data_IF_424518453541
#
_entry.id   IF_424518453541
#
_cell.length_a   1.000
_cell.length_b   1.000
_cell.length_c   1.000
_cell.angle_alpha   90.00
_cell.angle_beta   90.00
_cell.angle_gamma   90.00
#
_symmetry.space_group_name_H-M   'P 1'
#
loop_
_entity.id
_entity.type
_entity.pdbx_description
1 polymer ?
#
# COMPACT_ATOMS: atom_id res chain seq x y z
N UNK A 1 -9.58 2.41 5.75
CA UNK A 1 -10.72 2.02 7.04
C UNK A 1 -11.83 2.71 6.65
N UNK A 2 -12.37 4.25 6.15
CA UNK A 2 -13.31 4.65 5.73
C UNK A 2 -14.50 4.13 4.57
N UNK A 3 -13.87 3.51 3.79
CA UNK A 3 -14.20 2.45 2.65
C UNK A 3 -15.34 1.16 3.27
N UNK A 4 -14.65 0.59 3.50
CA UNK A 4 -15.31 -0.57 4.28
C UNK A 4 -16.07 -0.40 5.50
N UNK A 5 -16.27 0.47 6.10
CA UNK A 5 -17.16 1.03 6.99
C UNK A 5 -18.55 1.08 5.99
N UNK A 6 -18.31 2.79 4.84
CA UNK A 6 -19.16 2.96 3.87
C UNK A 6 -19.98 1.73 3.93
N UNK A 7 -19.45 0.67 2.83
CA UNK A 7 -19.67 -0.48 2.12
C UNK A 7 -20.46 -1.56 3.36
N UNK A 8 -19.92 -1.80 4.58
CA UNK A 8 -20.81 -2.71 5.32
C UNK A 8 -21.67 -2.13 5.98
N UNK A 9 -21.82 -0.96 6.59
CA UNK A 9 -23.09 -0.32 7.14
C UNK A 9 -24.15 0.61 5.97
N UNK A 10 -23.53 0.68 4.70
CA UNK A 10 -25.01 0.74 3.88
C UNK A 10 -25.43 -0.36 2.97
N UNK A 11 -24.51 -1.28 2.99
CA UNK A 11 -24.85 -2.57 1.84
C UNK A 11 -25.57 -3.52 2.83
N UNK A 12 -25.02 -3.86 4.12
CA UNK A 12 -25.69 -5.07 4.97
C UNK A 12 -26.78 -4.72 5.08
N UNK A 13 -27.84 -3.46 5.02
CA UNK A 13 -29.40 -3.94 4.42
C UNK A 13 -29.94 -4.54 3.53
N UNK A 14 -29.12 -4.18 2.49
CA UNK A 14 -29.46 -4.55 0.62
C UNK A 14 -29.14 -5.94 0.36
N UNK A 15 -28.25 -6.83 1.65
CA UNK A 15 -27.92 -8.28 1.41
C UNK A 15 -29.38 -9.07 2.28
N UNK A 16 -29.69 -8.10 2.97
CA UNK A 16 -30.92 -8.88 3.60
C UNK A 16 -32.08 -8.57 2.91
N UNK A 17 -32.61 -7.11 2.06
CA UNK A 17 -33.50 -7.34 1.50
C UNK A 17 -33.88 -8.38 -0.03
N UNK A 18 -32.71 -9.00 -0.40
CA UNK A 18 -32.90 -9.50 -1.44
C UNK A 18 -31.16 -10.78 -1.97
N UNK A 19 -31.53 -11.68 -0.73
CA UNK A 19 -30.81 -12.90 -1.05
C UNK A 19 -31.32 -13.85 -2.09
N UNK A 20 -30.25 -13.94 -2.65
CA UNK A 20 -30.72 -14.70 -4.14
C UNK A 20 -30.69 -14.04 -5.23
N UNK A 21 -30.42 -12.80 -5.37
CA UNK A 21 -30.43 -12.05 -7.04
C UNK A 21 -28.91 -11.23 -7.33
N UNK A 22 -28.95 -11.32 -8.34
CA UNK A 22 -27.36 -10.63 -9.21
C UNK A 22 -26.79 -9.40 -8.53
N UNK A 23 -27.46 -8.56 -7.67
CA UNK A 23 -26.69 -7.21 -6.60
C UNK A 23 -25.88 -8.04 -5.74
N UNK A 24 -26.56 -9.17 -5.28
CA UNK A 24 -25.90 -9.89 -3.86
C UNK A 24 -24.90 -10.78 -4.68
N UNK A 25 -24.80 -11.16 -5.56
CA UNK A 25 -23.25 -11.31 -6.58
C UNK A 25 -22.40 -10.25 -6.98
N UNK A 26 -23.03 -9.34 -7.18
CA UNK A 26 -21.99 -8.33 -8.02
C UNK A 26 -21.27 -8.13 -6.24
N UNK A 27 -22.16 -7.56 -5.12
CA UNK A 27 -21.54 -7.02 -3.93
C UNK A 27 -20.71 -8.24 -3.49
N UNK A 28 -21.07 -9.35 -3.33
CA UNK A 28 -19.87 -10.78 -2.60
C UNK A 28 -18.67 -10.70 -3.89
N UNK A 29 -18.81 -10.39 -4.85
CA UNK A 29 -17.54 -9.99 -6.13
C UNK A 29 -16.41 -8.65 -5.82
N UNK A 30 -17.65 -7.85 -5.47
CA UNK A 30 -16.62 -6.71 -5.02
C UNK A 30 -16.09 -6.76 -4.16
N UNK A 31 -16.82 -7.35 -3.19
CA UNK A 31 -15.98 -7.85 -1.71
C UNK A 31 -14.87 -9.10 -1.57
N UNK A 32 -14.64 -9.71 -2.39
CA UNK A 32 -13.41 -10.65 -3.42
C UNK A 32 -12.42 -9.51 -3.82
N UNK A 33 -12.93 -8.92 -4.76
CA UNK A 33 -11.68 -8.34 -4.74
C UNK A 33 -11.02 -6.83 -4.51
N UNK A 34 -11.62 -6.80 -3.30
CA UNK A 34 -11.43 -5.57 -2.09
C UNK A 34 -10.52 -6.26 -1.15
N UNK A 35 -10.59 -7.53 -0.92
CA UNK A 35 -10.05 -8.64 0.06
C UNK A 35 -8.78 -9.09 -0.88
N UNK A 36 -8.59 -9.06 -1.92
CA UNK A 36 -7.72 -9.57 -2.58
C UNK A 36 -6.78 -8.32 -2.76
N UNK A 37 -7.47 -7.29 -2.76
CA UNK A 37 -6.28 -6.09 -2.71
C UNK A 37 -5.68 -5.99 -1.54
N UNK A 38 -6.22 -6.05 -0.28
CA UNK A 38 -5.52 -6.29 0.75
C UNK A 38 -4.89 -7.09 1.12
N UNK A 39 -4.29 -8.27 0.11
CA UNK A 39 -4.19 -9.89 0.52
C UNK A 39 -4.64 -10.35 1.62
N UNK A 40 -6.00 -10.17 1.85
CA UNK A 40 -6.87 -11.36 2.98
C UNK A 40 -7.20 -12.58 2.30
N UNK A 41 -6.43 -13.14 1.83
CA UNK A 41 -7.05 -14.51 0.70
C UNK A 41 -8.29 -15.20 1.87
N UNK A 42 -8.42 -15.75 2.93
CA UNK A 42 -9.21 -16.71 3.59
C UNK A 42 -10.23 -15.89 3.70
N UNK A 43 -10.53 -14.20 3.78
CA UNK A 43 -11.43 -13.73 3.64
C UNK A 43 -12.17 -13.59 2.24
N UNK A 44 -11.40 -13.47 0.96
CA UNK A 44 -11.44 -13.65 -0.01
C UNK A 44 -11.73 -14.93 -0.90
N UNK A 45 -11.48 -15.89 -0.79
CA UNK A 45 -12.27 -17.47 -0.23
C UNK A 45 -13.61 -17.62 0.19
N UNK A 46 -13.84 -17.02 1.84
CA UNK A 46 -15.28 -17.19 2.23
C UNK A 46 -16.18 -16.50 1.19
N UNK A 47 -15.48 -14.96 0.79
CA UNK A 47 -17.00 -14.52 -0.11
C UNK A 47 -17.17 -15.13 -1.46
N UNK A 48 -16.10 -16.12 -1.95
CA UNK A 48 -16.18 -16.52 -3.51
C UNK A 48 -17.28 -17.76 -2.99
N UNK A 49 -17.22 -18.23 -1.52
CA UNK A 49 -18.05 -19.42 -1.08
C UNK A 49 -19.60 -18.58 -1.28
N UNK A 50 -19.69 -17.46 -0.47
CA UNK A 50 -20.87 -16.79 -0.63
C UNK A 50 -21.46 -16.85 -2.00
N UNK A 51 -20.78 -16.24 -2.71
CA UNK A 51 -21.21 -15.43 -4.45
C UNK A 51 -21.31 -16.46 -5.05
N UNK A 52 -21.23 -18.45 -4.78
CA UNK A 52 -21.19 -19.52 -5.66
C UNK A 52 -22.18 -20.15 -4.98
N UNK A 53 -22.52 -20.03 -3.59
CA UNK A 53 -23.99 -20.01 -3.20
C UNK A 53 -25.27 -19.30 -3.49
N UNK A 54 -25.13 -17.80 -3.73
CA UNK A 54 -25.53 -16.97 -4.68
C UNK A 54 -26.10 -17.45 -5.75
N UNK A 55 -24.72 -17.48 -6.22
CA UNK A 55 -25.28 -17.96 -7.93
C UNK A 55 -25.98 -19.04 -8.13
N UNK A 56 -25.78 -20.37 -7.91
CA UNK A 56 -26.78 -21.87 -7.72
C UNK A 56 -27.94 -21.46 -7.66
N UNK A 57 -28.24 -20.92 -6.35
CA UNK A 57 -29.22 -20.59 -6.12
C UNK A 57 -30.55 -19.67 -6.83
N UNK A 58 -29.82 -18.79 -7.97
CA UNK A 58 -30.57 -17.65 -8.60
C UNK A 58 -30.57 -18.50 -10.16
N UNK A 59 -30.30 -19.54 -10.09
CA UNK A 59 -30.17 -19.87 -11.67
C UNK A 59 -29.58 -19.72 -12.79
N UNK A 60 -28.96 -18.80 -12.37
CA UNK A 60 -27.64 -17.90 -12.91
C UNK A 60 -26.37 -17.83 -13.54
N UNK A 61 -26.52 -19.74 -14.24
CA UNK A 61 -25.33 -20.40 -14.38
C UNK A 61 -24.14 -20.08 -14.99
N UNK A 62 -24.42 -18.75 -15.42
CA UNK A 62 -23.15 -17.76 -16.58
C UNK A 62 -22.26 -17.38 -15.58
N UNK A 63 -22.73 -16.74 -14.28
CA UNK A 63 -21.26 -16.92 -13.37
C UNK A 63 -20.53 -17.58 -12.61
N UNK A 64 -21.13 -19.07 -12.69
CA UNK A 64 -19.90 -20.03 -11.90
C UNK A 64 -18.95 -20.36 -12.94
N UNK A 65 -18.44 -20.51 -14.07
CA UNK A 65 -16.74 -20.49 -14.46
C UNK A 65 -16.19 -18.97 -14.01
N UNK A 66 -17.05 -18.00 -13.61
CA UNK A 66 -16.11 -16.96 -13.45
C UNK A 66 -15.59 -16.89 -11.70
N UNK A 67 -16.75 -17.39 -11.15
CA UNK A 67 -16.96 -17.75 -10.06
C UNK A 67 -15.52 -18.73 -9.27
N UNK A 68 -15.84 -19.92 -10.19
CA UNK A 68 -14.26 -20.63 -10.32
C UNK A 68 -13.21 -20.18 -10.43
N UNK A 69 -12.84 -19.48 -11.21
CA UNK A 69 -11.70 -18.58 -11.98
C UNK A 69 -11.25 -18.46 -10.99
N UNK A 70 -11.53 -17.29 -10.57
CA UNK A 70 -11.62 -15.85 -9.46
C UNK A 70 -11.14 -16.83 -8.04
N UNK A 71 -11.91 -18.28 -7.97
CA UNK A 71 -11.29 -18.89 -6.62
C UNK A 71 -10.22 -19.69 -7.01
N UNK A 72 -9.43 -20.41 -8.33
CA UNK A 72 -8.46 -20.74 -8.87
C UNK A 72 -7.07 -19.59 -7.87
N UNK A 73 -7.67 -18.60 -8.91
CA UNK A 73 -6.75 -17.47 -8.37
C UNK A 73 -6.20 -16.89 -7.09
N UNK A 74 -7.55 -16.87 -6.33
CA UNK A 74 -7.45 -16.83 -4.79
C UNK A 74 -6.33 -17.91 -3.82
N UNK A 75 -6.98 -19.19 -4.51
CA UNK A 75 -6.21 -20.08 -4.17
C UNK A 75 -4.67 -19.78 -4.53
N UNK A 76 -4.19 -19.57 -5.39
CA UNK A 76 -3.06 -19.36 -5.68
C UNK A 76 -2.01 -18.48 -4.94
N UNK A 77 -2.95 -17.35 -4.94
CA UNK A 77 -2.73 -16.33 -3.89
C UNK A 77 -2.07 -17.04 -2.46
N UNK A 78 -2.92 -17.55 -2.15
CA UNK A 78 -3.16 -18.74 -0.81
C UNK A 78 -1.83 -19.49 -0.38
N UNK A 79 -1.08 -19.27 -1.57
CA UNK A 79 -0.29 -20.50 -1.72
C UNK A 79 -0.55 -22.14 -2.35
N UNK A 80 -1.72 -22.50 -2.82
CA UNK A 80 -2.22 -23.12 -3.52
C UNK A 80 -0.83 -24.01 -4.61
N UNK A 81 -0.73 -25.08 -4.62
CA UNK A 81 0.36 -25.83 -5.90
C UNK A 81 -0.35 -25.32 -7.01
N UNK A 82 0.50 -24.83 -7.88
CA UNK A 82 0.26 -24.25 -9.12
C UNK A 82 -0.57 -25.54 -10.28
N UNK A 83 0.10 -26.24 -10.49
CA UNK A 83 -0.78 -27.64 -10.43
C UNK A 83 -1.80 -28.20 -10.47
N UNK A 84 -2.62 -27.84 -8.68
CA UNK A 84 -4.18 -27.89 -8.57
C UNK A 84 -4.66 -26.69 -9.20
N UNK A 85 -4.34 -25.32 -9.03
CA UNK A 85 -4.66 -24.27 -9.81
C UNK A 85 -5.31 -24.51 -11.28
N UNK A 86 -4.23 -24.92 -12.32
CA UNK A 86 -4.27 -25.58 -13.04
C UNK A 86 -5.77 -26.15 -13.63
N UNK A 87 -5.79 -27.53 -12.55
CA UNK A 87 -6.88 -28.44 -13.17
C UNK A 87 -7.90 -27.84 -12.98
N UNK A 88 -8.21 -27.01 -11.56
CA UNK A 88 -9.58 -26.42 -11.56
C UNK A 88 -9.84 -25.54 -12.93
N UNK A 89 -8.53 -24.52 -12.93
CA UNK A 89 -9.03 -23.61 -14.12
C UNK A 89 -9.79 -24.27 -15.03
N UNK A 90 -8.93 -25.61 -15.73
CA UNK A 90 -9.31 -26.43 -16.86
C UNK A 90 -10.26 -26.79 -17.05
N UNK A 91 -11.47 -27.27 -15.79
CA UNK A 91 -12.61 -27.85 -15.58
C UNK A 91 -13.56 -27.09 -15.25
N UNK A 92 -13.15 -26.22 -15.51
CA UNK A 92 -14.01 -24.43 -14.99
C UNK A 92 -14.62 -23.60 -16.18
N UNK A 93 -13.41 -23.83 -17.72
CA UNK A 93 -14.04 -23.31 -18.50
C UNK A 93 -14.98 -23.29 -19.51
N UNK A 94 -15.52 -22.40 -20.09
CA UNK A 94 -16.84 -22.02 -20.97
C UNK A 94 -15.74 -21.65 -22.06
N UNK A 95 -15.65 -22.39 -22.72
CA UNK A 95 -15.27 -21.98 -24.37
C UNK A 95 -15.96 -21.41 -25.10
N UNK A 96 -17.02 -21.05 -24.91
CA UNK A 96 -18.05 -20.35 -26.08
C UNK A 96 -18.05 -18.58 -25.01
N UNK A 97 -18.04 -18.69 -24.47
CA UNK A 97 -17.99 -17.31 -23.43
C UNK A 97 -16.54 -16.84 -24.08
N UNK A 98 -16.50 -15.65 -25.33
CA UNK A 98 -15.16 -15.35 -25.55
C UNK A 98 -14.29 -14.52 -23.99
N UNK A 99 -15.47 -13.74 -23.46
CA UNK A 99 -14.32 -13.34 -22.29
C UNK A 99 -13.77 -13.85 -20.83
N UNK A 100 -14.68 -15.01 -20.74
CA UNK A 100 -14.02 -15.95 -19.79
C UNK A 100 -12.92 -16.68 -20.82
N UNK A 101 -12.64 -17.15 -21.61
CA UNK A 101 -11.97 -17.76 -22.62
C UNK A 101 -10.45 -16.69 -22.50
N UNK A 102 -10.74 -15.17 -22.84
CA UNK A 102 -9.64 -14.62 -22.52
C UNK A 102 -9.07 -14.34 -21.57
N UNK A 103 -10.06 -14.31 -20.03
CA UNK A 103 -9.69 -14.51 -18.93
C UNK A 103 -8.42 -15.57 -18.58
N UNK A 104 -9.29 -16.79 -18.71
CA UNK A 104 -8.81 -18.39 -18.87
C UNK A 104 -7.50 -18.14 -18.97
N UNK A 105 -7.29 -17.75 -20.75
CA UNK A 105 -6.11 -17.79 -21.56
C UNK A 105 -4.94 -16.86 -21.08
N UNK A 106 -5.37 -15.80 -20.02
CA UNK A 106 -4.63 -14.35 -19.60
C UNK A 106 -3.83 -15.64 -18.06
N UNK A 107 -4.75 -15.79 -17.11
CA UNK A 107 -4.39 -17.16 -15.89
C UNK A 107 -3.17 -18.35 -16.26
N UNK A 108 -3.79 -18.45 -17.40
CA UNK A 108 -2.92 -20.16 -17.97
C UNK A 108 -1.73 -19.24 -18.36
N UNK A 109 -1.46 -18.20 -18.76
CA UNK A 109 0.26 -17.67 -19.00
C UNK A 109 0.54 -17.44 -17.88
N UNK A 110 -0.40 -17.56 -16.62
CA UNK A 110 0.81 -16.02 -15.23
C UNK A 110 0.88 -17.99 -15.16
N UNK A 111 0.25 -18.58 -14.68
CA UNK A 111 0.69 -20.02 -14.31
C UNK A 111 1.63 -20.52 -15.24
N UNK A 112 2.22 -20.41 -16.70
CA UNK A 112 3.25 -20.94 -17.23
C UNK A 112 4.51 -20.02 -16.86
N UNK A 113 4.17 -18.82 -16.26
CA UNK A 113 5.26 -18.07 -16.03
C UNK A 113 6.10 -18.58 -14.42
N UNK A 114 4.65 -18.97 -13.61
CA UNK A 114 5.54 -19.46 -11.97
C UNK A 114 5.49 -20.93 -12.23
N UNK A 115 5.50 -21.36 -13.65
CA UNK A 115 6.37 -22.96 -13.56
C UNK A 115 7.22 -22.55 -14.71
N UNK A 116 8.15 -21.44 -15.05
CA UNK A 116 9.23 -21.04 -15.88
C UNK A 116 8.53 -21.46 -16.96
N UNK A 117 7.83 -21.96 -17.44
CA UNK A 117 7.29 -21.66 -18.94
C UNK A 117 7.72 -20.27 -20.19
N UNK A 118 8.16 -19.70 -19.75
CA UNK A 118 8.20 -18.08 -20.48
C UNK A 118 7.82 -18.11 -22.03
N UNK A 119 8.47 -18.67 -22.50
CA UNK A 119 7.56 -19.16 -24.17
C UNK A 119 6.40 -18.98 -24.34
N UNK A 120 6.18 -20.15 -23.27
CA UNK A 120 4.39 -20.32 -23.29
C UNK A 120 3.23 -19.54 -22.99
N UNK A 121 3.73 -18.50 -22.15
CA UNK A 121 3.23 -17.54 -21.32
C UNK A 121 3.30 -15.93 -22.52
N UNK A 122 4.72 -16.30 -23.47
CA UNK A 122 4.53 -14.71 -23.67
C UNK A 122 3.77 -15.02 -25.14
N UNK A 123 3.68 -16.72 -26.04
CA UNK A 123 2.10 -16.47 -27.05
C UNK A 123 0.80 -16.27 -26.68
N UNK A 124 0.89 -17.34 -25.47
CA UNK A 124 -0.45 -16.96 -24.78
C UNK A 124 -0.84 -15.27 -24.70
N UNK A 125 -0.25 -14.82 -23.88
CA UNK A 125 -0.29 -13.17 -23.41
C UNK A 125 -0.48 -12.26 -24.52
N UNK A 126 0.41 -12.23 -25.73
CA UNK A 126 0.39 -11.88 -26.84
C UNK A 126 -1.18 -12.23 -27.73
N UNK A 127 -1.25 -13.42 -27.61
CA UNK A 127 -2.65 -13.30 -28.19
C UNK A 127 -3.74 -12.40 -27.33
N UNK A 128 -3.48 -12.94 -25.90
CA UNK A 128 -4.57 -12.34 -25.40
C UNK A 128 -4.46 -11.08 -25.14
N UNK A 129 -3.69 -10.43 -25.52
CA UNK A 129 -3.59 -8.87 -25.62
C UNK A 129 -4.28 -8.46 -26.89
N UNK A 130 -3.69 -8.89 -28.07
CA UNK A 130 -4.50 -8.45 -29.19
C UNK A 130 -5.64 -8.41 -28.92
N UNK A 131 -6.75 -9.75 -28.33
CA UNK A 131 -7.78 -9.91 -28.06
C UNK A 131 -8.42 -8.68 -27.05
N UNK A 132 -7.72 -8.55 -26.17
CA UNK A 132 -8.43 -7.66 -25.10
C UNK A 132 -8.83 -6.07 -25.88
N UNK A 133 -7.24 -5.71 -27.27
CA UNK A 133 -7.34 -4.06 -27.44
C UNK A 133 -8.64 -4.20 -28.75
N UNK A 134 -8.99 -5.10 -29.16
CA UNK A 134 -10.10 -5.89 -30.47
C UNK A 134 -11.64 -5.25 -28.90
N UNK A 135 -11.44 -5.59 -27.89
CA UNK A 135 -12.63 -5.80 -27.06
C UNK A 135 -12.66 -4.11 -26.64
N UNK A 136 -11.87 -3.52 -26.25
CA UNK A 136 -11.82 -2.18 -25.67
C UNK A 136 -11.34 -2.47 -24.23
N UNK A 137 -11.12 -3.50 -23.88
CA UNK A 137 -11.13 -3.38 -22.56
C UNK A 137 -9.43 -3.48 -21.71
N UNK A 138 -9.31 -2.08 -22.04
CA UNK A 138 -8.25 -1.29 -21.68
C UNK A 138 -7.26 -1.39 -19.81
N UNK A 139 -8.23 -1.90 -19.04
CA UNK A 139 -7.40 -2.15 -18.04
C UNK A 139 -6.82 -3.83 -18.00
N UNK A 140 -7.62 -4.82 -18.65
CA UNK A 140 -7.10 -6.49 -18.96
C UNK A 140 -5.90 -6.04 -19.89
N UNK A 141 -5.64 -4.91 -20.75
CA UNK A 141 -4.74 -4.47 -21.55
C UNK A 141 -3.21 -4.05 -20.57
N UNK A 142 -3.75 -3.27 -19.93
CA UNK A 142 -2.37 -2.60 -18.82
C UNK A 142 -1.93 -4.10 -17.92
N UNK A 143 -3.20 -5.09 -17.28
CA UNK A 143 -2.34 -6.18 -16.69
C UNK A 143 -1.71 -7.62 -17.69
N UNK A 144 -2.06 -7.18 -18.72
CA UNK A 144 -1.31 -8.48 -19.35
C UNK A 144 -0.12 -7.52 -20.05
N UNK A 145 0.12 -6.33 -20.47
CA UNK A 145 1.35 -5.58 -20.27
C UNK A 145 2.55 -5.12 -19.14
N UNK A 146 1.81 -5.99 -17.83
CA UNK A 146 2.81 -5.89 -16.68
C UNK A 146 3.62 -7.07 -17.23
N UNK A 147 2.63 -8.83 -17.33
CA UNK A 147 3.25 -9.99 -17.52
C UNK A 147 3.90 -10.23 -18.10
N UNK A 148 3.95 -9.29 -20.05
CA UNK A 148 4.93 -9.49 -20.84
C UNK A 148 6.05 -8.66 -20.51
N UNK A 149 5.69 -7.87 -19.91
CA UNK A 149 7.04 -7.15 -19.11
C UNK A 149 8.51 -8.01 -18.42
N UNK A 150 7.49 -8.63 -17.55
CA UNK A 150 7.73 -9.46 -16.72
C UNK A 150 8.72 -10.98 -17.81
N UNK A 151 7.92 -10.99 -18.39
CA UNK A 151 8.75 -12.64 -19.70
C UNK A 151 9.73 -11.87 -19.94
N UNK A 152 9.65 -10.68 -20.71
CA UNK A 152 10.82 -9.77 -21.55
C UNK A 152 12.13 -9.93 -20.48
N UNK A 153 11.46 -9.24 -18.74
CA UNK A 153 12.44 -9.79 -18.06
C UNK A 153 13.59 -10.85 -18.07
N UNK A 154 13.13 -11.99 -17.44
CA UNK A 154 13.07 -13.26 -17.61
C UNK A 154 13.95 -13.25 -18.35
N UNK A 155 13.33 -12.94 -19.83
CA UNK A 155 14.20 -13.87 -21.18
C UNK A 155 15.33 -13.10 -21.39
N UNK A 156 15.59 -11.90 -20.72
CA UNK A 156 16.79 -11.01 -21.26
C UNK A 156 16.30 -9.90 -22.58
N UNK A 157 15.36 -9.66 -22.67
CA UNK A 157 14.50 -9.05 -23.54
C UNK A 157 14.21 -7.71 -23.14
N UNK A 158 15.81 -6.80 -22.98
CA UNK A 158 15.15 -5.55 -21.86
C UNK A 158 14.45 -4.57 -23.10
N UNK A 159 14.54 -4.28 -24.12
CA UNK A 159 14.05 -3.36 -24.76
C UNK A 159 12.78 -3.65 -25.24
N UNK A 160 12.23 -5.03 -25.26
CA UNK A 160 10.78 -5.16 -25.06
C UNK A 160 10.20 -5.32 -23.86
N UNK A 161 11.03 -5.39 -22.80
CA UNK A 161 10.37 -5.33 -21.31
C UNK A 161 10.30 -4.11 -20.82
N UNK A 162 11.23 -2.60 -21.21
CA UNK A 162 11.31 -1.94 -21.12
C UNK A 162 9.84 -0.28 -21.75
N UNK A 163 9.74 -1.12 -23.03
CA UNK A 163 8.66 -0.63 -23.99
C UNK A 163 6.98 -1.32 -23.38
N UNK A 164 6.67 -2.64 -22.86
CA UNK A 164 5.52 -2.86 -21.61
C UNK A 164 5.69 -2.33 -20.58
N UNK A 165 6.37 -1.76 -19.91
CA UNK A 165 6.41 -1.02 -18.86
C UNK A 165 6.06 0.72 -19.22
N UNK A 166 6.46 1.02 -19.80
CA UNK A 166 6.86 2.31 -20.46
C UNK A 166 5.06 2.40 -20.89
N UNK A 167 4.54 1.51 -21.69
CA UNK A 167 3.23 1.52 -22.06
C UNK A 167 1.88 1.24 -20.83
N UNK A 168 2.66 0.55 -20.22
CA UNK A 168 1.54 -0.07 -19.25
C UNK A 168 0.92 1.45 -18.15
N UNK A 169 2.59 1.61 -17.83
CA UNK A 169 2.30 2.29 -16.90
C UNK A 169 2.06 3.76 -16.77
N UNK A 170 2.85 4.68 -18.19
CA UNK A 170 1.93 5.39 -19.05
C UNK A 170 0.59 5.34 -19.24
N UNK A 171 -0.37 4.77 -19.19
CA UNK A 171 -1.70 4.95 -19.70
C UNK A 171 -1.98 4.62 -18.18
N UNK A 172 -1.49 3.92 -16.90
CA UNK A 172 -2.46 3.76 -15.65
C UNK A 172 -1.97 5.25 -14.56
N UNK A 173 -0.59 6.09 -15.28
CA UNK A 173 -0.29 7.72 -14.93
C UNK A 173 -1.82 8.57 -15.19
N UNK A 174 -1.76 8.07 -17.02
CA UNK A 174 -2.82 8.77 -17.70
C UNK A 174 -4.36 8.61 -16.82
N UNK A 175 -4.45 7.70 -16.41
CA UNK A 175 -5.93 7.28 -15.90
C UNK A 175 -5.85 7.93 -14.24
N UNK A 176 -5.11 7.86 -13.86
CA UNK A 176 -4.57 7.90 -12.54
C UNK A 176 -5.00 6.83 -11.69
N UNK A 177 -4.57 5.34 -12.30
CA UNK A 177 -5.08 4.09 -11.64
C UNK A 177 -4.01 3.94 -10.62
N UNK A 178 -4.24 3.60 -9.40
CA UNK A 178 -2.93 3.51 -8.34
C UNK A 178 -3.03 2.02 -7.66
N UNK A 179 -3.07 1.08 -8.53
CA UNK A 179 -3.19 -0.04 -8.60
C UNK A 179 -3.67 -1.46 -9.19
N UNK A 180 -3.77 -2.50 -9.10
CA UNK A 180 -3.97 -3.02 -10.31
C UNK A 180 -5.33 -3.79 -9.75
N UNK A 181 -6.56 -3.65 -10.92
CA UNK A 181 -8.03 -3.70 -10.53
C UNK A 181 -8.52 -5.55 -10.51
N UNK A 182 -7.67 -5.93 -11.53
CA UNK A 182 -7.73 -7.80 -11.32
C UNK A 182 -6.80 -8.10 -12.25
N UNK A 183 -6.62 -9.71 -11.89
CA UNK A 183 -5.46 -10.18 -12.22
C UNK A 183 -4.18 -9.92 -12.45
N UNK A 184 -3.43 -9.94 -10.51
CA UNK A 184 -1.98 -9.00 -10.08
C UNK A 184 -1.41 -10.32 -9.32
N UNK A 185 -0.37 -10.54 -9.81
CA UNK A 185 0.29 -11.41 -9.06
C UNK A 185 1.06 -11.13 -8.77
N UNK A 186 1.64 -10.56 -6.68
CA UNK A 186 2.21 -9.56 -6.04
C UNK A 186 3.17 -9.51 -6.44
N UNK A 187 4.67 -11.03 -6.08
CA UNK A 187 6.08 -11.16 -6.60
C UNK A 187 5.73 -10.76 -8.25
N UNK A 188 5.48 -10.59 -9.07
CA UNK A 188 5.52 -10.39 -10.58
C UNK A 188 5.67 -9.22 -10.64
N UNK A 189 4.57 -8.29 -10.31
CA UNK A 189 4.35 -7.18 -10.07
C UNK A 189 5.28 -6.14 -9.55
N UNK A 190 6.02 -6.63 -8.18
CA UNK A 190 6.95 -6.25 -7.20
C UNK A 190 8.41 -6.49 -8.79
N UNK A 191 8.44 -6.84 -9.42
CA UNK A 191 9.69 -7.68 -10.28
C UNK A 191 9.56 -6.44 -11.25
N UNK A 192 8.68 -6.54 -11.84
CA UNK A 192 8.32 -5.16 -12.67
C UNK A 192 8.58 -3.95 -12.12
N UNK A 193 8.10 -3.36 -10.86
CA UNK A 193 7.62 -1.89 -10.86
C UNK A 193 9.38 -1.81 -9.97
N UNK A 194 10.11 -2.42 -9.53
CA UNK A 194 11.59 -2.45 -9.59
C UNK A 194 12.68 -2.50 -10.59
N UNK A 195 12.07 -2.82 -11.50
CA UNK A 195 12.52 -2.48 -13.23
C UNK A 195 12.24 -1.38 -13.12
N UNK A 196 11.30 -0.85 -13.24
CA UNK A 196 10.76 0.61 -13.59
C UNK A 196 11.43 1.18 -12.89
N UNK A 197 11.32 1.46 -11.73
CA UNK A 197 12.79 2.45 -10.50
C UNK A 197 14.23 2.12 -11.22
N UNK A 198 14.29 1.02 -11.14
CA UNK A 198 15.88 0.88 -11.85
C UNK A 198 16.51 1.71 -12.87
N UNK A 199 15.32 1.48 -13.86
CA UNK A 199 15.08 2.71 -15.29
C UNK A 199 14.87 3.88 -15.35
N UNK A 200 14.50 4.15 -13.90
CA UNK A 200 13.53 5.60 -14.04
C UNK A 200 12.28 5.67 -15.02
N UNK A 201 11.83 4.74 -15.24
CA UNK A 201 10.51 4.56 -16.26
C UNK A 201 9.18 4.74 -15.61
N UNK A 202 8.49 5.61 -15.57
CA UNK A 202 7.58 6.04 -14.39
C UNK A 202 7.48 6.10 -13.13
N UNK A 203 9.05 6.28 -12.32
CA UNK A 203 9.00 6.29 -11.51
C UNK A 203 8.52 6.60 -10.40
N UNK A 204 7.60 7.55 -9.99
CA UNK A 204 6.52 8.15 -9.51
C UNK A 204 5.45 6.84 -8.86
N UNK A 205 4.81 6.17 -10.51
CA UNK A 205 4.06 5.50 -10.44
C UNK A 205 3.88 4.48 -9.57
N UNK A 206 5.54 4.09 -10.20
CA UNK A 206 6.10 2.43 -9.16
C UNK A 206 6.71 2.59 -7.77
N UNK A 207 6.58 4.26 -7.28
CA UNK A 207 7.10 3.97 -6.11
C UNK A 207 5.42 3.89 -5.29
N UNK A 208 4.66 4.37 -5.52
CA UNK A 208 3.09 4.87 -5.49
C UNK A 208 2.45 3.17 -5.15
N UNK A 209 2.89 2.15 -6.03
CA UNK A 209 1.77 0.74 -5.91
C UNK A 209 3.00 0.34 -4.89
N UNK A 210 4.67 0.07 -5.07
CA UNK A 210 4.39 -0.34 -3.77
C UNK A 210 4.48 -0.12 -2.65
N UNK A 211 4.84 1.13 -2.50
CA UNK A 211 4.31 2.00 -0.90
C UNK A 211 2.58 1.03 -0.77
N UNK A 212 2.06 1.23 -1.64
CA UNK A 212 0.08 1.27 -1.04
C UNK A 212 -0.12 0.11 -1.45
N UNK A 213 0.26 -0.46 -2.32
CA UNK A 213 -0.01 -1.93 -2.61
C UNK A 213 0.69 -3.52 -2.34
N UNK A 214 2.02 -2.48 -3.03
CA UNK A 214 2.91 -3.95 -3.09
C UNK A 214 3.20 -4.60 -1.59
N UNK A 215 3.24 -3.64 -0.61
CA UNK A 215 4.30 -3.69 0.69
C UNK A 215 5.53 -4.27 0.73
N UNK A 216 5.51 -6.01 1.61
CA UNK A 216 6.79 -6.33 2.33
C UNK A 216 7.16 -7.09 0.85
N UNK A 217 5.66 -7.46 0.07
CA UNK A 217 6.34 -8.28 -0.99
C UNK A 217 7.90 -7.66 -1.86
N UNK A 218 7.51 -6.26 -2.01
CA UNK A 218 8.90 -5.07 -2.84
C UNK A 218 9.73 -4.98 -2.09
N UNK A 219 10.45 -5.40 -0.38
CA UNK A 219 10.91 -5.23 0.53
C UNK A 219 12.48 -5.84 -0.46
N UNK A 220 12.47 -7.44 -0.42
CA UNK A 220 13.64 -8.31 -0.95
C UNK A 220 14.54 -7.36 -2.07
N UNK A 221 13.85 -6.99 -2.90
CA UNK A 221 13.78 -6.50 -4.06
C UNK A 221 14.58 -4.60 -3.75
N UNK A 222 13.92 -4.08 -3.00
CA UNK A 222 14.35 -2.78 -3.12
C UNK A 222 15.24 -2.60 -2.17
N UNK A 223 15.59 -3.95 -1.39
CA UNK A 223 17.49 -3.68 -0.39
C UNK A 223 18.00 -4.25 -1.43
N UNK A 224 18.26 -4.84 -2.44
CA UNK A 224 19.19 -4.63 -3.78
C UNK A 224 19.38 -3.24 -4.12
N UNK A 225 18.25 -3.09 -4.58
CA UNK A 225 18.40 -1.46 -5.24
C UNK A 225 19.02 -0.60 -4.41
N UNK A 226 18.98 -0.27 -3.28
CA UNK A 226 19.48 0.44 -2.18
C UNK A 226 20.68 0.24 -2.32
N UNK A 227 21.47 -0.52 -2.95
CA UNK A 227 23.24 -0.99 -2.96
C UNK A 227 23.79 -0.96 -4.68
N UNK A 228 22.54 -0.26 -5.17
CA UNK A 228 22.93 0.03 -6.52
C UNK A 228 24.04 0.65 -6.88
N UNK A 229 25.42 1.00 -7.97
CA UNK A 229 26.32 1.58 -8.03
C UNK A 229 25.84 3.08 -8.40
N UNK A 230 24.25 2.92 -8.62
CA UNK A 230 24.33 4.78 -9.18
C UNK A 230 23.63 5.20 -8.43
N UNK A 231 23.90 6.19 -7.43
CA UNK A 231 23.57 6.81 -6.54
C UNK A 231 21.88 7.52 -6.27
N UNK A 232 21.57 7.67 -7.83
CA UNK A 232 19.76 7.89 -7.81
C UNK A 232 19.02 6.92 -8.16
N UNK A 233 19.44 6.02 -8.43
CA UNK A 233 18.73 4.46 -7.86
C UNK A 233 18.77 3.58 -6.59
N UNK A 234 19.78 3.77 -5.94
CA UNK A 234 19.96 3.48 -4.57
C UNK A 234 19.27 4.44 -3.26
N UNK A 235 19.40 6.08 -3.63
CA UNK A 235 18.52 6.94 -3.07
C UNK A 235 17.07 6.42 -3.05
N UNK A 236 17.10 6.19 -3.95
CA UNK A 236 15.01 6.21 -4.65
C UNK A 236 14.76 5.16 -3.63
N UNK A 237 15.43 3.98 -4.17
CA UNK A 237 15.07 2.85 -3.31
C UNK A 237 14.77 2.76 -1.88
N UNK A 238 16.19 3.69 -1.42
CA UNK A 238 16.23 3.73 0.18
C UNK A 238 15.01 4.92 0.65
N UNK A 239 14.32 6.05 0.03
CA UNK A 239 13.17 6.92 -0.05
C UNK A 239 12.04 5.37 -0.27
N UNK A 240 11.83 4.58 -0.73
CA UNK A 240 10.64 3.68 -0.95
C UNK A 240 10.82 2.95 0.23
N UNK A 241 12.15 2.20 0.33
CA UNK A 241 12.23 1.53 2.07
C UNK A 241 11.50 2.06 3.19
N UNK A 242 12.09 3.33 3.62
CA UNK A 242 11.25 4.74 4.40
C UNK A 242 10.24 5.03 3.96
N UNK A 243 9.32 4.57 3.01
CA UNK A 243 7.91 4.82 2.97
C UNK A 243 7.06 3.58 3.00
N UNK A 244 8.01 2.63 3.19
CA UNK A 244 7.36 1.58 3.30
C UNK A 244 7.29 1.08 4.91
N UNK A 245 8.39 1.79 5.61
CA UNK A 245 8.21 1.67 7.67
C UNK A 245 7.12 2.74 7.86
N UNK A 246 7.08 3.70 7.26
CA UNK A 246 6.02 4.59 7.36
C UNK A 246 4.91 4.00 7.18
N UNK A 247 4.43 3.67 6.16
CA UNK A 247 2.90 2.83 6.10
C UNK A 247 2.56 2.08 7.15
N UNK A 248 3.42 1.36 7.60
CA UNK A 248 3.23 -0.20 8.53
C UNK A 248 3.32 0.82 9.99
N UNK A 249 3.55 2.28 10.05
CA UNK A 249 3.25 2.57 11.43
C UNK A 249 2.00 3.64 11.33
N UNK A 250 1.46 4.18 10.38
CA UNK A 250 0.47 4.56 10.30
C UNK A 250 -0.98 3.90 10.84
N UNK A 251 -1.22 2.70 10.68
CA UNK A 251 -2.40 1.71 10.88
C UNK A 251 -1.99 1.96 12.43
N UNK A 252 -1.01 1.57 12.73
CA UNK A 252 -0.43 1.46 14.68
C UNK A 252 -0.94 2.67 15.16
N UNK A 253 -0.52 3.65 14.94
CA UNK A 253 -0.63 5.17 15.81
C UNK A 253 -2.38 5.04 15.77
N UNK A 254 -3.22 4.73 14.99
CA UNK A 254 -4.51 4.43 14.72
C UNK A 254 -5.22 3.75 16.09
N UNK A 255 -4.78 1.99 16.19
CA UNK A 255 -4.63 1.16 17.57
C UNK A 255 -4.84 1.43 18.56
N UNK A 256 -3.08 2.28 18.94
CA UNK A 256 -3.45 2.84 19.90
C UNK A 256 -2.70 4.19 20.94
N UNK A 257 -2.66 5.15 20.11
CA UNK A 257 -2.74 6.25 20.66
C UNK A 257 -4.30 7.42 20.64
N UNK A 258 -4.29 8.09 21.80
CA UNK A 258 -5.15 8.79 21.80
C UNK A 258 -5.74 9.81 20.58
N UNK A 259 -6.74 10.40 20.24
CA UNK A 259 -6.84 10.82 19.18
C UNK A 259 -5.98 12.40 19.13
N UNK A 260 -5.95 13.03 20.27
CA UNK A 260 -5.03 14.60 19.66
C UNK A 260 -3.91 14.01 19.93
N UNK A 261 -2.90 13.15 20.20
CA UNK A 261 -1.80 12.78 20.21
C UNK A 261 -1.57 11.80 18.41
N UNK A 262 -2.52 11.40 18.00
CA UNK A 262 -2.72 10.70 17.26
C UNK A 262 -2.49 11.85 16.13
N UNK A 263 -3.68 13.00 15.79
CA UNK A 263 -3.36 13.83 14.55
C UNK A 263 -2.41 14.85 15.20
N UNK A 264 -2.19 15.24 16.35
CA UNK A 264 -0.52 16.08 16.23
C UNK A 264 0.64 15.16 15.32
N UNK A 265 0.51 13.81 15.71
CA UNK A 265 1.51 13.21 15.17
C UNK A 265 1.29 13.08 13.22
N UNK A 266 0.56 12.98 13.11
CA UNK A 266 0.28 12.67 11.42
C UNK A 266 0.47 14.14 11.24
N UNK A 267 0.10 15.32 11.62
CA UNK A 267 0.47 16.98 11.44
C UNK A 267 2.31 17.25 11.34
N UNK A 268 2.75 16.47 12.25
CA UNK A 268 4.05 16.88 12.23
C UNK A 268 4.71 15.95 11.15
N UNK A 269 4.16 14.74 10.75
CA UNK A 269 4.68 13.99 9.98
C UNK A 269 4.43 14.73 8.30
N UNK A 270 3.35 15.01 8.04
CA UNK A 270 2.72 15.57 6.78
C UNK A 270 3.52 17.02 6.43
N UNK A 271 3.72 17.44 7.80
CA UNK A 271 4.50 19.10 7.40
C UNK A 271 5.78 18.69 7.62
N UNK A 272 6.53 17.72 7.45
CA UNK A 272 7.77 17.16 7.45
C UNK A 272 8.85 18.08 8.76
N UNK A 273 7.89 17.87 9.81
CA UNK A 273 8.52 18.59 11.39
C UNK A 273 8.92 16.95 11.65
N UNK A 274 8.68 15.78 11.70
CA UNK A 274 9.25 14.55 11.69
C UNK A 274 9.84 13.61 10.65
N UNK A 275 10.57 13.06 10.70
CA UNK A 275 11.22 12.50 10.05
C UNK A 275 9.99 11.14 9.88
N UNK A 276 9.52 10.98 8.80
CA UNK A 276 8.41 9.50 8.94
C UNK A 276 9.79 7.78 8.82
N UNK A 277 10.69 8.25 8.15
CA UNK A 277 11.64 6.81 7.99
C UNK A 277 12.32 6.76 9.16
N UNK A 278 12.41 7.65 10.10
CA UNK A 278 13.30 7.80 11.49
C UNK A 278 12.56 7.66 12.78
N UNK A 279 10.96 7.66 12.39
CA UNK A 279 9.95 6.96 13.36
C UNK A 279 9.89 6.19 14.25
N UNK A 280 10.47 4.70 13.76
CA UNK A 280 10.61 3.81 14.14
C UNK A 280 12.08 3.47 15.08
N UNK A 281 13.01 4.06 14.74
CA UNK A 281 14.18 4.15 15.54
C UNK A 281 13.75 5.07 17.25
N UNK A 282 13.40 6.76 16.07
CA UNK A 282 12.51 7.02 17.38
C UNK A 282 11.75 7.30 18.07
N UNK A 283 11.00 6.39 18.15
CA UNK A 283 10.07 5.85 18.90
C UNK A 283 10.49 4.81 20.07
N UNK A 284 11.37 3.82 19.34
CA UNK A 284 11.99 2.73 20.25
C UNK A 284 12.91 3.65 21.11
N UNK A 285 13.66 4.77 20.79
CA UNK A 285 14.78 5.65 21.47
C UNK A 285 13.92 6.36 22.72
N UNK A 286 12.74 7.14 21.67
CA UNK A 286 11.59 7.44 23.23
C UNK A 286 10.84 6.78 23.51
N UNK A 287 10.59 5.08 23.38
CA UNK A 287 10.23 4.39 24.32
C UNK A 287 10.24 4.03 25.67
N UNK A 288 9.51 3.07 26.00
CA UNK A 288 10.10 2.04 27.25
C UNK A 288 10.28 0.89 26.96
N UNK A 289 11.19 0.16 27.20
CA UNK A 289 11.98 -1.28 26.69
C UNK A 289 10.78 -1.81 25.81
N UNK A 290 9.97 -2.44 25.80
CA UNK A 290 8.84 -2.89 25.19
C UNK A 290 8.06 -2.26 24.14
N UNK A 291 7.29 -1.02 24.36
CA UNK A 291 6.40 -0.21 23.67
C UNK A 291 7.03 1.48 23.19
N UNK A 292 6.39 2.28 22.56
CA UNK A 292 6.00 3.29 21.75
C UNK A 292 5.67 3.81 22.96
N UNK A 293 6.05 5.15 23.69
CA UNK A 293 5.70 6.00 23.86
C UNK A 293 5.19 7.45 22.86
N UNK A 294 3.64 7.43 22.70
CA UNK A 294 3.27 8.20 21.29
C UNK A 294 3.15 9.48 22.26
N UNK A 295 3.09 9.34 23.79
CA UNK A 295 2.70 10.93 23.78
C UNK A 295 3.86 11.33 23.82
N UNK A 296 5.33 10.76 24.65
CA UNK A 296 6.34 11.43 24.62
C UNK A 296 6.92 11.62 22.79
N UNK A 297 6.55 11.07 22.03
CA UNK A 297 6.28 10.83 20.33
C UNK A 297 5.83 12.62 19.96
N UNK A 298 4.56 12.90 20.63
CA UNK A 298 3.97 13.66 19.85
C UNK A 298 4.59 15.01 20.52
N UNK A 299 5.10 15.11 21.59
CA UNK A 299 5.65 15.95 22.72
C UNK A 299 7.14 16.09 22.12
N UNK A 300 7.78 15.83 21.25
CA UNK A 300 9.19 15.86 20.95
C UNK A 300 9.25 16.41 19.81
N UNK A 301 7.72 16.20 18.76
CA UNK A 301 6.92 16.77 17.70
C UNK A 301 6.85 17.92 17.59
N UNK A 302 6.31 18.59 18.49
CA UNK A 302 5.97 19.71 19.04
C UNK A 302 7.46 20.82 19.58
N UNK A 303 8.28 19.97 20.89
CA UNK A 303 9.36 20.60 21.23
C UNK A 303 10.30 20.73 20.38
N UNK A 304 10.76 19.40 19.47
CA UNK A 304 12.11 19.46 18.68
C UNK A 304 11.76 20.40 17.56
N UNK A 305 10.23 19.97 16.91
CA UNK A 305 10.38 20.68 15.44
C UNK A 305 9.58 22.10 15.59
N UNK A 306 9.02 22.19 16.49
CA UNK A 306 8.55 23.68 16.42
C UNK A 306 8.73 24.37 17.88
N UNK A 307 8.36 25.98 17.88
CA UNK A 307 8.49 27.09 19.05
C UNK A 307 7.55 26.86 20.14
N UNK A 308 6.56 25.92 20.13
CA UNK A 308 5.43 25.96 21.25
C UNK A 308 5.62 25.62 22.44
N UNK A 309 4.99 26.85 23.43
CA UNK A 309 5.62 26.47 24.58
C UNK A 309 4.99 25.41 25.41
N UNK A 310 5.22 25.29 26.49
CA UNK A 310 4.59 23.87 27.43
C UNK A 310 3.11 24.07 27.35
N UNK A 311 2.97 24.74 27.81
CA UNK A 311 1.16 25.54 28.09
C UNK A 311 0.80 24.99 26.72
N UNK A 312 1.12 25.71 25.35
CA UNK A 312 0.82 24.96 24.02
C UNK A 312 0.85 24.07 23.67
N UNK A 313 1.50 23.02 24.23
CA UNK A 313 1.64 21.43 24.07
C UNK A 313 0.94 20.62 25.05
N UNK A 314 0.51 21.08 26.27
CA UNK A 314 0.16 20.86 27.17
C UNK A 314 -1.73 20.78 26.57
N UNK A 315 -2.38 21.91 25.87
CA UNK A 315 -3.34 22.03 25.46
C UNK A 315 -3.73 21.60 24.26
N UNK A 316 -2.37 21.29 23.44
CA UNK A 316 -2.93 20.64 22.01
C UNK A 316 -3.09 19.43 22.17
N UNK A 317 -2.26 18.81 22.87
CA UNK A 317 -2.31 17.21 23.15
C UNK A 317 -3.04 16.73 24.59
N UNK A 318 -3.85 17.67 24.80
CA UNK A 318 -5.11 17.35 25.80
C UNK A 318 -3.62 16.58 27.30
N UNK A 319 -3.05 17.25 27.59
CA UNK A 319 -1.99 16.19 28.67
C UNK A 319 -1.86 18.12 29.61
N UNK A 320 -1.60 17.33 30.85
CA UNK A 320 -0.80 18.48 32.18
C UNK A 320 0.29 19.34 31.35
N UNK A 321 0.26 20.52 31.96
CA UNK A 321 1.90 21.06 31.72
C UNK A 321 3.17 20.75 32.85
N UNK A 322 2.49 20.13 33.62
CA UNK A 322 3.31 19.11 34.25
C UNK A 322 4.19 17.34 34.03
N UNK A 323 3.07 16.65 32.56
CA UNK A 323 3.06 15.65 32.35
C UNK A 323 4.50 15.85 30.95
N UNK A 324 3.55 17.07 30.20
CA UNK A 324 4.89 17.62 29.37
C UNK A 324 5.96 17.91 29.66
N UNK A 325 6.32 18.96 30.69
CA UNK A 325 7.64 18.69 31.87
C UNK A 325 8.29 17.95 31.34
N UNK A 326 7.87 16.63 32.34
CA UNK A 326 8.35 15.17 32.21
C UNK A 326 8.44 14.54 31.18
N UNK A 327 7.98 15.09 30.25
CA UNK A 327 8.67 14.30 28.81
C UNK A 327 9.76 14.96 28.68
N UNK A 328 9.64 16.71 28.07
CA UNK A 328 10.36 17.10 27.78
C UNK A 328 11.94 16.90 28.82
N UNK A 329 11.69 16.46 29.82
CA UNK A 329 13.22 15.89 31.06
C UNK A 329 13.52 14.80 30.22
N UNK A 330 12.71 13.74 29.97
CA UNK A 330 13.23 12.67 29.20
C UNK A 330 13.75 12.79 28.03
N UNK A 331 13.32 13.46 27.51
CA UNK A 331 13.55 13.95 25.73
C UNK A 331 14.99 14.27 26.08
N UNK A 332 15.41 15.70 26.92
CA UNK A 332 16.53 16.13 26.84
C UNK A 332 17.42 15.30 27.53
N UNK A 333 17.25 13.65 28.68
CA UNK A 333 18.36 12.81 29.10
C UNK A 333 18.27 12.06 27.46
N UNK A 334 17.42 11.70 27.07
CA UNK A 334 17.70 10.67 26.04
C UNK A 334 18.62 11.15 24.50
N UNK A 335 18.56 12.56 24.44
CA UNK A 335 19.32 13.18 23.70
C UNK A 335 20.67 14.21 24.33
N UNK A 336 20.89 13.48 25.37
CA UNK A 336 22.16 13.77 26.00
C UNK A 336 22.55 15.43 26.10
N UNK A 337 21.22 16.12 26.82
CA UNK A 337 20.90 17.59 26.99
C UNK A 337 20.73 18.00 28.46
N UNK A 338 21.61 17.13 29.01
CA UNK A 338 20.69 17.19 30.57
C UNK A 338 21.73 18.61 31.34
N UNK A 339 21.13 19.47 31.38
CA UNK A 339 21.95 20.82 32.25
C UNK A 339 22.20 21.93 31.55
N UNK A 340 22.03 21.94 30.14
CA UNK A 340 21.83 23.03 29.21
C UNK A 340 21.22 24.51 30.04
N UNK A 341 22.02 25.15 30.14
CA UNK A 341 21.48 26.63 30.66
C UNK A 341 20.59 27.35 30.01
N UNK A 342 19.27 27.51 30.87
CA UNK A 342 18.20 28.59 30.14
C UNK A 342 17.36 27.57 29.43
N UNK A 343 15.87 27.67 29.12
CA UNK A 343 14.84 27.21 28.39
C UNK A 343 15.21 26.49 27.43
N UNK A 344 16.01 27.69 26.25
CA UNK A 344 16.27 27.97 25.17
C UNK A 344 16.67 27.17 24.41
N UNK A 345 18.34 27.13 24.86
CA UNK A 345 19.60 26.19 25.18
C UNK A 345 19.50 25.04 24.87
N UNK A 346 18.16 24.79 25.44
CA UNK A 346 18.39 22.71 25.73
C UNK A 346 17.17 22.56 24.81
N UNK A 347 16.07 23.42 24.38
CA UNK A 347 15.47 23.30 23.01
C UNK A 347 16.45 23.26 22.05
N UNK A 348 16.93 24.20 21.73
CA UNK A 348 18.23 24.64 20.27
C UNK A 348 19.09 22.87 20.34
N UNK A 349 19.46 22.60 21.30
CA UNK A 349 20.94 21.46 21.45
C UNK A 349 19.70 20.29 21.09
N UNK A 350 18.77 20.02 21.54
CA UNK A 350 17.42 18.72 20.93
C UNK A 350 17.33 19.17 19.37
N UNK A 351 17.43 19.87 18.99
CA UNK A 351 16.60 20.44 17.53
C UNK A 351 17.74 20.35 16.96
N UNK A 352 18.89 20.64 17.13
CA UNK A 352 20.16 20.17 16.37
C UNK A 352 21.20 19.02 16.13
N UNK A 353 20.91 18.24 17.84
CA UNK A 353 20.93 16.60 17.63
C UNK A 353 19.95 15.97 16.70
N UNK A 354 18.44 16.55 16.74
CA UNK A 354 17.60 15.42 15.95
C UNK A 354 17.46 15.86 14.61
N UNK A 355 18.10 16.89 14.30
CA UNK A 355 18.68 17.39 12.69
C UNK A 355 19.92 16.61 12.18
N UNK A 356 20.79 16.18 12.88
CA UNK A 356 21.81 15.73 12.74
C UNK A 356 21.90 14.42 12.58
N UNK A 357 21.22 13.86 13.30
CA UNK A 357 20.24 12.58 13.13
C UNK A 357 19.00 12.06 12.35
N UNK A 358 18.24 13.10 11.59
CA UNK A 358 17.50 13.20 10.87
C UNK A 358 16.23 13.04 11.38
N UNK A 359 15.86 12.93 13.01
CA UNK A 359 14.78 12.57 13.39
C UNK A 359 13.53 13.92 12.86
N UNK A 360 14.15 15.14 12.41
CA UNK A 360 13.27 16.27 12.54
C UNK A 360 13.81 17.00 10.94
N UNK A 361 13.18 16.87 9.91
CA UNK A 361 13.69 17.59 8.40
C UNK A 361 13.73 18.91 8.44
N UNK A 362 14.52 18.87 7.68
CA UNK A 362 14.89 20.79 7.90
C UNK A 362 13.37 21.53 7.19
N UNK A 363 12.24 22.38 8.23
CA UNK A 363 11.44 22.94 8.26
C UNK A 363 11.53 24.22 7.61
N UNK A 364 11.11 24.52 6.27
CA UNK A 364 11.41 25.87 5.88
C UNK A 364 10.63 26.48 6.63
N UNK A 365 10.52 27.28 7.24
CA UNK A 365 9.89 28.14 8.61
C UNK A 365 9.06 28.42 8.20
N UNK A 366 7.46 27.92 7.98
CA UNK A 366 6.31 28.53 7.71
C UNK A 366 5.92 28.85 9.30
N UNK A 367 5.85 29.58 9.50
CA UNK A 367 5.20 30.43 10.74
C UNK A 367 3.78 30.13 10.62
N UNK A 368 3.15 28.69 11.33
CA UNK A 368 1.90 28.43 11.40
C UNK A 368 0.87 29.37 11.32
N UNK A 369 -0.06 30.05 10.56
CA UNK A 369 -1.36 30.83 11.27
C UNK A 369 -2.02 30.29 12.90
N UNK A 370 -2.03 31.80 13.58
CA UNK A 370 -2.11 31.56 15.14
C UNK A 370 -3.43 30.71 15.40
N UNK A 371 -3.55 29.90 16.49
CA UNK A 371 -4.88 28.93 16.49
C UNK A 371 -6.21 30.02 16.77
N UNK A 372 -6.86 29.51 15.43
CA UNK A 372 -8.62 30.32 15.45
C UNK A 372 -8.73 30.40 16.61
N UNK A 373 -9.16 32.08 16.39
CA UNK A 373 -10.40 32.58 17.20
C UNK A 373 -11.65 32.04 16.67
N UNK A 374 -12.31 30.68 18.61
CA UNK A 374 -13.29 30.49 18.10
C UNK A 374 -14.21 31.67 17.47
N UNK A 375 -14.76 31.58 16.39
CA UNK A 375 -16.22 32.16 15.74
C UNK A 375 -17.30 31.32 15.88
N UNK A 376 -17.65 31.86 17.56
CA UNK A 376 -19.02 31.61 17.84
C UNK A 376 -20.30 32.01 16.80
N UNK A 377 -20.49 30.94 16.43
CA UNK A 377 -21.94 31.48 15.62
C UNK A 377 -23.33 31.58 16.51
N UNK A 378 -23.74 32.84 16.83
CA UNK A 378 -25.14 33.06 17.24
C UNK A 378 -26.06 32.39 16.21
#
# INVERSE_FOLDING_TARGET
DTGLRIVREETAPLVELLPNSKPALYLAMAETALLCHRMEWPGALAALDRAEAVASASSDDGFLPWIAMERGWVKLMAGAPVGAVRRELIDSIDPQNQATWRRFTTEMAILDILEGRMSDAERRLKSTLDQYRLAEELLADFSVRVYLAFVFLRKGAMAACWREIDQAFGWAEAMAIDGFPHLWHPGIVAEVCLEALRRSIHPQWAEIVIVRRLGDVAVPGLMRLASDPREAVSQRARSVLDALDTNRWLPLLGRHAEPAIRDALIRHLALGNLSLSKLGELAARLGDSDRPNWQRLAVFGHYAATDYSRREIAEDLVLSESAVKKHIATIRHTFGVDGAGGRDTGRFQVQEAARTERFVLQGVALRSPAPSTRLSLS
#
